data_IF_961034611757
#
_entry.id   IF_961034611757
#
_cell.length_a   1.000
_cell.length_b   1.000
_cell.length_c   1.000
_cell.angle_alpha   90.00
_cell.angle_beta   90.00
_cell.angle_gamma   90.00
#
_symmetry.space_group_name_H-M   'P 1'
#
loop_
_entity.id
_entity.type
_entity.pdbx_description
1 polymer ?
#
# COMPACT_ATOMS: atom_id res chain seq x y z
N UNK A 1 -5.70 -18.69 -2.13
CA UNK A 1 -4.62 -18.09 -3.13
C UNK A 1 -3.32 -17.31 -2.47
N UNK A 2 -4.03 -16.33 -1.56
CA UNK A 2 -2.72 -15.64 -0.61
C UNK A 2 -1.34 -16.25 -0.21
N UNK A 3 -1.44 -17.31 0.42
CA UNK A 3 -1.07 -18.70 1.41
C UNK A 3 -0.06 -18.70 0.42
N UNK A 4 0.24 -19.25 -1.12
CA UNK A 4 0.61 -19.52 -2.39
C UNK A 4 1.15 -17.99 -2.60
N UNK A 5 0.83 -17.74 -3.25
CA UNK A 5 1.51 -15.74 -3.71
C UNK A 5 2.85 -15.64 -3.32
N UNK A 6 3.58 -15.34 -4.29
CA UNK A 6 5.50 -14.64 -3.30
C UNK A 6 4.86 -12.96 -2.58
N UNK A 7 3.95 -12.44 -3.66
CA UNK A 7 3.34 -11.36 -3.44
C UNK A 7 2.16 -10.57 -3.56
N UNK A 8 1.80 -9.98 -2.60
CA UNK A 8 0.35 -9.24 -2.98
C UNK A 8 1.08 -8.04 -2.96
N UNK A 9 0.29 -7.17 -4.09
CA UNK A 9 0.44 -5.84 -4.49
C UNK A 9 -1.10 -5.33 -4.25
N UNK A 10 -1.64 -4.35 -3.98
CA UNK A 10 -2.68 -3.45 -4.22
C UNK A 10 -3.15 -2.55 -3.19
N UNK A 11 -4.57 -1.74 -3.46
CA UNK A 11 -4.66 -0.87 -2.74
C UNK A 11 -5.36 -0.98 -1.03
N UNK A 12 -5.70 0.05 -0.44
CA UNK A 12 -6.48 -0.33 0.64
C UNK A 12 -7.50 -1.34 0.49
N UNK A 13 -7.71 -2.38 1.00
CA UNK A 13 -8.87 -3.31 0.96
C UNK A 13 -9.01 -4.24 1.81
N UNK A 14 -9.64 -5.04 1.62
CA UNK A 14 -10.01 -6.58 2.42
C UNK A 14 -8.84 -7.72 2.02
N UNK A 15 -8.81 -7.43 0.61
CA UNK A 15 -7.37 -8.69 0.33
C UNK A 15 -5.68 -8.25 0.98
N UNK A 16 -5.55 -6.88 0.70
CA UNK A 16 -4.48 -6.51 2.14
C UNK A 16 -4.52 -7.35 3.24
N UNK A 17 -5.50 -6.93 3.73
CA UNK A 17 -5.33 -7.04 5.30
C UNK A 17 -5.27 -8.86 5.19
N UNK A 18 -6.19 -9.72 4.04
CA UNK A 18 -6.03 -11.27 4.10
C UNK A 18 -4.76 -11.57 4.04
N UNK A 19 -3.91 -10.99 2.80
CA UNK A 19 -2.50 -11.50 2.79
C UNK A 19 -1.48 -10.82 4.16
N UNK A 20 -1.79 -9.54 4.62
CA UNK A 20 -1.23 -9.48 5.75
C UNK A 20 -1.12 -10.46 6.77
N UNK A 21 -2.33 -11.56 7.50
CA UNK A 21 -2.98 -11.79 8.07
C UNK A 21 -2.22 -13.51 7.65
N UNK A 22 -2.07 -13.43 6.07
CA UNK A 22 -1.38 -14.78 6.09
C UNK A 22 -0.32 -14.79 6.42
N UNK A 23 0.92 -13.95 6.58
CA UNK A 23 2.19 -14.05 6.38
C UNK A 23 2.86 -13.50 5.22
N UNK A 24 1.74 -12.96 3.92
CA UNK A 24 2.66 -13.06 2.69
C UNK A 24 3.28 -11.63 2.36
N UNK A 25 3.91 -11.68 1.84
CA UNK A 25 4.78 -10.23 1.46
C UNK A 25 3.82 -9.11 0.65
N UNK A 26 3.42 -8.18 1.41
CA UNK A 26 3.05 -7.08 1.00
C UNK A 26 3.29 -5.74 0.39
N UNK A 27 2.62 -5.27 -0.71
CA UNK A 27 2.91 -3.14 -1.08
C UNK A 27 1.56 -3.25 -1.39
N UNK A 28 1.25 -2.64 -0.43
CA UNK A 28 0.15 -1.55 0.28
C UNK A 28 0.36 0.00 -0.60
N UNK A 29 -0.92 0.01 -1.82
CA UNK A 29 -1.19 1.58 -2.28
C UNK A 29 -1.74 2.17 -1.60
N UNK A 30 -1.64 3.50 -0.53
CA UNK A 30 -2.90 4.08 -0.11
C UNK A 30 -2.88 5.75 -0.84
N UNK A 31 -4.09 5.86 -0.85
CA UNK A 31 -4.28 7.41 -1.12
C UNK A 31 -4.60 7.90 -0.06
N UNK A 32 -5.69 9.17 -0.43
CA UNK A 32 -6.15 9.99 0.79
C UNK A 32 -6.46 8.91 2.13
N UNK A 33 -6.20 9.20 3.45
CA UNK A 33 -6.66 8.21 4.47
C UNK A 33 -5.44 8.86 5.81
N UNK A 34 -6.02 8.19 6.82
CA UNK A 34 -5.62 8.54 8.27
C UNK A 34 -4.11 7.75 8.25
N UNK A 35 -2.96 8.25 8.87
CA UNK A 35 -1.85 7.28 8.80
C UNK A 35 -2.21 6.02 9.86
N UNK A 36 -1.52 5.08 9.82
CA UNK A 36 -1.38 3.83 10.58
C UNK A 36 -2.44 3.39 11.55
N UNK A 37 -3.50 3.89 10.51
CA UNK A 37 -4.78 2.81 11.17
C UNK A 37 -5.12 1.56 10.49
N UNK A 38 -5.38 1.75 9.27
CA UNK A 38 -5.37 0.28 8.46
C UNK A 38 -4.27 0.21 7.81
N UNK A 39 -2.88 0.15 8.65
CA UNK A 39 -1.88 -0.42 8.30
C UNK A 39 -1.96 -2.01 8.01
N UNK A 40 -0.98 -2.66 7.27
CA UNK A 40 -1.49 -4.23 7.19
C UNK A 40 -0.47 -4.53 8.71
N UNK A 41 -0.71 -5.47 9.45
CA UNK A 41 -0.10 -5.76 10.63
C UNK A 41 1.01 -6.62 10.56
N UNK A 42 1.45 -7.00 10.00
CA UNK A 42 2.73 -8.00 9.68
C UNK A 42 4.34 -6.96 9.13
N UNK A 43 4.94 -7.77 9.72
CA UNK A 43 6.78 -7.42 8.98
C UNK A 43 6.95 -7.36 7.84
N UNK A 44 6.51 -7.75 6.70
CA UNK A 44 6.92 -8.13 5.68
C UNK A 44 6.24 -6.84 4.43
N UNK A 45 5.27 -6.32 5.15
CA UNK A 45 4.67 -5.17 4.53
C UNK A 45 5.51 -3.92 4.14
N UNK A 46 5.56 -3.46 3.03
CA UNK A 46 6.11 -2.11 2.45
C UNK A 46 4.78 -1.53 2.35
N UNK A 47 4.56 0.09 2.49
CA UNK A 47 3.75 0.61 2.70
C UNK A 47 3.44 2.14 1.77
N UNK A 48 3.11 2.26 0.89
CA UNK A 48 3.13 3.94 0.32
C UNK A 48 2.34 4.34 0.55
N UNK A 49 1.97 5.42 1.29
CA UNK A 49 1.35 6.52 1.81
C UNK A 49 1.66 7.88 1.78
N UNK A 50 1.21 8.92 0.90
CA UNK A 50 1.61 10.40 0.55
C UNK A 50 0.62 10.78 1.26
N UNK A 51 0.86 12.45 1.44
CA UNK A 51 -0.65 13.28 2.81
C UNK A 51 -0.20 14.40 2.29
N UNK A 52 -1.01 15.61 2.12
CA UNK A 52 -0.86 16.43 1.70
C UNK A 52 -0.70 17.44 2.96
N UNK A 53 -0.25 18.83 3.48
CA UNK A 53 -0.05 19.57 4.59
C UNK A 53 -1.95 19.75 4.75
N UNK A 54 -2.14 20.33 3.59
CA UNK A 54 -3.17 21.02 4.12
C UNK A 54 -4.54 20.49 2.90
N UNK A 55 -5.72 20.56 2.82
CA UNK A 55 -7.03 20.24 2.28
C UNK A 55 -7.39 18.69 1.55
N UNK A 56 -7.24 17.98 3.36
CA UNK A 56 -7.32 17.14 2.80
C UNK A 56 -8.70 16.06 2.04
N UNK A 57 -10.16 17.12 2.54
CA UNK A 57 -11.05 16.73 2.18
C UNK A 57 -10.81 17.39 0.65
N UNK A 58 -10.72 18.06 0.60
CA UNK A 58 -10.67 18.55 -1.12
C UNK A 58 -10.13 17.92 -2.82
N UNK A 59 -9.65 16.71 -1.72
CA UNK A 59 -8.82 15.61 -2.95
C UNK A 59 -10.14 15.17 -3.75
N UNK A 60 -10.30 15.11 -5.45
CA UNK A 60 -10.61 14.96 -6.21
C UNK A 60 -9.56 13.51 -6.77
N UNK A 61 -10.41 12.88 -8.16
CA UNK A 61 -9.20 11.83 -8.97
C UNK A 61 -7.97 12.51 -9.51
N UNK A 62 -7.78 14.05 -9.76
CA UNK A 62 -6.98 14.82 -10.45
C UNK A 62 -5.73 14.86 -9.27
N UNK A 63 -5.85 15.25 -7.90
CA UNK A 63 -5.54 15.70 -6.99
C UNK A 63 -5.13 14.76 -5.58
N UNK A 64 -5.71 13.67 -6.12
CA UNK A 64 -5.23 12.85 -4.63
C UNK A 64 -4.27 12.37 -4.46
N UNK A 65 -3.45 12.06 -3.58
CA UNK A 65 -2.18 11.47 -3.13
C UNK A 65 -1.64 10.18 -3.72
N UNK A 66 -2.80 9.28 -3.98
CA UNK A 66 -2.38 7.81 -4.53
C UNK A 66 -1.66 8.14 -6.01
N UNK A 67 -1.77 9.31 -6.46
CA UNK A 67 -1.29 9.82 -7.69
C UNK A 67 0.36 10.07 -7.55
N UNK A 68 0.56 10.06 -6.08
CA UNK A 68 1.74 10.55 -5.99
C UNK A 68 2.71 9.48 -5.85
N UNK A 69 2.29 8.06 -5.53
CA UNK A 69 2.89 6.54 -5.98
C UNK A 69 3.33 6.43 -7.42
N UNK A 70 5.03 6.37 -7.69
CA UNK A 70 5.45 6.10 -8.68
C UNK A 70 5.26 4.30 -9.35
N UNK A 71 5.68 4.16 -10.78
CA UNK A 71 5.58 3.13 -10.59
C UNK A 71 7.25 2.82 -10.07
N UNK A 72 8.13 3.32 -10.64
CA UNK A 72 9.56 3.03 -9.91
C UNK A 72 9.90 3.11 -8.44
N UNK A 73 9.08 3.40 -7.52
CA UNK A 73 8.97 3.11 -6.68
C UNK A 73 8.63 1.65 -5.63
N UNK A 74 7.52 1.37 -6.51
CA UNK A 74 6.69 0.21 -6.51
C UNK A 74 7.53 -0.81 -6.48
N UNK A 75 8.01 -0.72 -7.85
CA UNK A 75 9.36 -1.57 -8.83
C UNK A 75 10.37 -1.78 -7.52
N UNK A 76 11.21 -0.94 -7.53
CA UNK A 76 11.96 -0.76 -6.04
C UNK A 76 11.53 -1.77 -5.03
N UNK A 77 10.46 -1.62 -4.28
CA UNK A 77 10.19 -2.39 -3.39
C UNK A 77 9.55 -3.66 -3.41
N UNK A 78 9.20 -4.26 -4.98
CA UNK A 78 9.13 -5.78 -5.78
C UNK A 78 10.65 -6.16 -4.96
N UNK A 79 11.30 -5.29 -5.80
CA UNK A 79 12.69 -5.96 -5.52
C UNK A 79 13.64 -6.59 -4.36
N UNK A 80 12.95 -5.34 -3.64
CA UNK A 80 13.14 -5.85 -1.78
C UNK A 80 12.76 -7.33 -1.56
N UNK A 81 11.20 -7.27 -1.92
CA UNK A 81 10.62 -8.16 -1.27
C UNK A 81 10.87 -9.80 -2.03
N UNK A 82 11.37 -9.69 -2.77
CA UNK A 82 11.57 -10.74 -4.10
C UNK A 82 12.99 -11.21 -3.85
N UNK A 83 14.08 -10.59 -3.73
CA UNK A 83 15.60 -10.83 -3.31
C UNK A 83 15.93 -11.16 -2.46
#
# INVERSE_FOLDING_TARGET
>A
LCNRAQLFIGNESGPLHIAAAQNTPNIALFGPGVKNVFYPKNEKSIVHHYFLARGHKQQTIENTTIRSITINEVKQSVDKLLS
#
